data_IF_720881478563
#
_entry.id   IF_720881478563
#
_cell.length_a   1.000
_cell.length_b   1.000
_cell.length_c   1.000
_cell.angle_alpha   90.00
_cell.angle_beta   90.00
_cell.angle_gamma   90.00
#
_symmetry.space_group_name_H-M   'P 1'
#
loop_
_entity.id
_entity.type
_entity.pdbx_description
1 polymer ?
#
# COMPACT_ATOMS: atom_id res chain seq x y z
N UNK A 1 -3.40 0.77 -1.43
CA UNK A 1 -2.13 0.85 -2.24
C UNK A 1 -2.66 0.42 -3.56
N UNK A 2 -3.40 1.62 -4.54
CA UNK A 2 -3.70 1.56 -6.09
C UNK A 2 -2.60 1.75 -6.23
N UNK A 3 -2.48 -0.24 -6.98
CA UNK A 3 -1.06 -0.56 -7.88
C UNK A 3 -1.07 -0.68 -9.23
N UNK A 4 -1.96 0.51 -9.54
CA UNK A 4 -2.49 0.90 -10.91
C UNK A 4 -1.49 2.25 -11.59
N UNK A 5 -0.56 2.74 -10.55
CA UNK A 5 -0.15 3.90 -10.59
C UNK A 5 1.52 3.30 -10.49
N UNK A 6 2.22 2.47 -9.95
CA UNK A 6 3.04 2.34 -9.06
C UNK A 6 4.08 2.31 -10.58
N UNK A 7 5.40 2.89 -10.39
CA UNK A 7 6.68 3.29 -11.37
C UNK A 7 6.81 1.26 -11.84
N UNK A 8 7.08 1.24 -12.83
CA UNK A 8 7.32 -0.15 -13.21
C UNK A 8 8.54 -0.46 -12.84
N UNK A 9 9.68 0.16 -12.44
CA UNK A 9 11.10 0.23 -11.52
C UNK A 9 10.92 -0.13 -10.11
N UNK A 10 9.76 0.28 -9.16
CA UNK A 10 9.36 0.21 -7.95
C UNK A 10 9.95 -1.09 -7.15
N UNK A 11 9.19 -1.97 -7.67
CA UNK A 11 9.33 -3.39 -7.67
C UNK A 11 11.14 -3.77 -7.47
N UNK A 12 11.56 -3.28 -8.40
CA UNK A 12 13.09 -4.06 -8.37
C UNK A 12 13.81 -3.04 -8.08
N UNK A 13 13.59 -1.27 -6.98
CA UNK A 13 13.95 -0.80 -6.21
C UNK A 13 13.62 -1.11 -4.74
N UNK A 14 12.79 -1.75 -4.76
CA UNK A 14 12.57 -2.64 -3.42
C UNK A 14 13.47 -4.05 -3.07
N UNK A 15 13.49 -4.63 -3.88
CA UNK A 15 13.90 -6.13 -4.44
C UNK A 15 15.77 -6.23 -4.17
N UNK A 16 16.34 -4.67 -4.58
CA UNK A 16 17.35 -4.15 -4.49
C UNK A 16 18.00 -3.41 -2.91
N UNK A 17 16.89 -2.84 -2.63
CA UNK A 17 16.73 -2.75 -1.26
C UNK A 17 16.79 -3.45 -0.19
N UNK A 18 16.17 -4.91 -0.08
CA UNK A 18 16.39 -5.79 0.17
C UNK A 18 17.37 -6.82 0.57
N UNK A 19 17.70 -6.75 -0.35
CA UNK A 19 19.37 -7.81 -0.92
C UNK A 19 20.47 -6.60 -0.37
N UNK A 20 20.35 -5.35 -0.12
CA UNK A 20 21.16 -4.48 0.37
C UNK A 20 21.03 -5.09 2.07
N UNK A 21 19.79 -5.24 2.44
CA UNK A 21 19.86 -5.41 3.81
C UNK A 21 19.69 -6.98 4.44
N UNK A 22 20.73 -7.56 2.88
CA UNK A 22 20.44 -8.97 3.30
C UNK A 22 19.98 -10.23 3.01
N UNK A 23 18.84 -9.55 2.72
CA UNK A 23 17.58 -10.61 2.09
C UNK A 23 17.52 -10.86 0.81
N UNK A 24 17.77 -12.31 0.67
CA UNK A 24 17.45 -13.39 -0.80
C UNK A 24 16.14 -12.98 -1.39
N UNK A 25 15.10 -12.46 -0.69
CA UNK A 25 13.80 -12.57 -1.03
C UNK A 25 13.93 -11.40 -2.74
N UNK A 26 13.31 -11.93 -3.99
CA UNK A 26 13.08 -11.28 -4.91
C UNK A 26 11.65 -10.71 -4.38
N UNK A 27 11.33 -9.33 -4.04
CA UNK A 27 9.74 -8.72 -3.74
C UNK A 27 9.69 -8.41 -5.14
N UNK A 28 10.34 -8.45 -6.17
CA UNK A 28 9.93 -8.12 -7.48
C UNK A 28 8.83 -9.36 -7.84
N UNK A 29 8.67 -10.74 -7.71
CA UNK A 29 8.67 -11.73 -8.10
C UNK A 29 6.90 -11.86 -7.24
N UNK A 30 6.79 -10.98 -6.21
CA UNK A 30 5.59 -11.09 -5.21
C UNK A 30 4.67 -10.28 -5.89
N UNK A 31 4.68 -9.13 -6.31
CA UNK A 31 3.42 -8.36 -6.96
C UNK A 31 2.47 -8.93 -7.80
N UNK A 32 1.67 -8.84 -7.39
CA UNK A 32 0.58 -9.55 -8.73
C UNK A 32 0.41 -8.30 -9.73
N UNK A 33 0.45 -8.38 -11.06
CA UNK A 33 0.33 -6.79 -11.62
C UNK A 33 -0.91 -7.09 -12.73
N UNK A 34 -1.47 -8.03 -12.81
CA UNK A 34 -2.72 -8.56 -13.51
C UNK A 34 -3.83 -7.89 -12.77
N UNK A 35 -4.98 -7.47 -13.66
CA UNK A 35 -6.62 -7.09 -12.94
C UNK A 35 -7.07 -7.69 -11.86
N UNK A 36 -7.02 -6.91 -11.38
CA UNK A 36 -7.96 -7.31 -9.59
C UNK A 36 -8.90 -6.18 -9.50
N UNK A 37 -9.66 -6.25 -9.07
CA UNK A 37 -10.56 -5.29 -7.84
C UNK A 37 -9.77 -5.04 -6.41
N UNK A 38 -10.38 -3.33 -7.04
CA UNK A 38 -9.29 -2.84 -4.98
C UNK A 38 -10.73 -3.12 -3.96
N UNK A 39 -9.67 -3.77 -3.15
CA UNK A 39 -10.51 -4.02 -1.67
C UNK A 39 -11.66 -3.21 -1.71
N UNK A 40 -11.69 -1.77 -1.47
CA UNK A 40 -12.64 -1.02 -0.88
C UNK A 40 -13.85 -0.94 -2.27
N UNK A 41 -12.98 -1.08 -2.98
CA UNK A 41 -14.38 -1.09 -4.47
C UNK A 41 -15.12 -2.44 -4.46
N UNK A 42 -14.34 -3.46 -4.54
CA UNK A 42 -15.60 -4.51 -4.32
C UNK A 42 -15.78 -4.66 -3.19
N UNK A 43 -15.45 -4.04 -2.07
CA UNK A 43 -16.47 -4.84 -0.72
C UNK A 43 -17.48 -3.56 -0.79
N UNK A 44 -17.45 -2.35 -1.21
CA UNK A 44 -18.40 -1.35 -1.54
C UNK A 44 -19.28 -2.03 -2.43
N UNK A 45 -19.09 -2.52 -3.31
CA UNK A 45 -19.90 -2.99 -4.78
C UNK A 45 -21.13 -3.96 -4.07
N UNK A 46 -20.50 -5.02 -3.06
CA UNK A 46 -21.52 -5.69 -2.45
C UNK A 46 -21.75 -5.39 -1.05
N UNK A 47 -21.72 -4.36 -1.16
CA UNK A 47 -23.35 -3.78 0.39
C UNK A 47 -22.47 -3.67 1.46
N UNK A 48 -21.23 -3.38 1.35
CA UNK A 48 -20.49 -3.37 2.77
C UNK A 48 -20.33 -1.57 2.96
N UNK A 49 -20.13 -1.10 3.91
CA UNK A 49 -19.95 0.22 4.64
C UNK A 49 -18.49 0.26 4.59
N UNK A 50 -17.71 1.04 4.18
CA UNK A 50 -15.94 0.97 4.06
C UNK A 50 -15.83 2.35 4.25
N UNK A 51 -14.42 2.10 5.47
CA UNK A 51 -14.04 3.52 5.56
C UNK A 51 -12.34 2.99 5.55
N UNK A 52 -11.72 4.10 5.20
CA UNK A 52 -10.48 4.28 5.19
C UNK A 52 -10.00 4.86 5.99
N UNK A 53 -8.92 4.77 6.21
CA UNK A 53 -7.89 5.91 7.35
C UNK A 53 -6.41 5.71 6.67
N UNK A 54 -6.06 7.11 5.78
CA UNK A 54 -4.67 7.04 5.60
C UNK A 54 -3.49 7.11 6.35
N UNK A 55 -2.53 6.76 5.56
CA UNK A 55 -0.89 6.83 6.67
C UNK A 55 -0.97 8.04 7.59
N UNK A 56 -1.30 9.03 6.67
CA UNK A 56 -1.01 10.53 7.36
C UNK A 56 -2.29 10.54 8.82
N UNK A 57 -3.19 10.33 8.18
CA UNK A 57 -3.87 10.45 9.43
C UNK A 57 -3.98 9.57 10.44
N UNK A 58 -3.11 8.02 10.77
CA UNK A 58 -2.71 7.25 11.10
C UNK A 58 -1.68 7.60 12.11
N UNK A 59 -0.37 7.99 11.81
CA UNK A 59 0.75 9.22 11.83
C UNK A 59 0.45 10.02 13.09
N UNK A 60 -1.07 11.07 12.07
CA UNK A 60 -1.30 12.13 13.36
C UNK A 60 -1.96 11.65 14.58
N UNK A 61 -2.87 10.56 14.27
CA UNK A 61 -3.66 9.96 15.67
C UNK A 61 -2.64 9.62 16.30
N UNK A 62 -1.24 9.24 16.02
CA UNK A 62 -1.19 8.73 17.41
C UNK A 62 0.52 9.98 17.54
N UNK A 63 0.59 10.99 16.93
CA UNK A 63 1.64 12.12 17.12
C UNK A 63 2.85 12.26 16.53
N UNK A 64 3.11 10.98 15.94
CA UNK A 64 4.41 11.25 14.48
C UNK A 64 4.17 11.95 13.50
N UNK A 65 5.13 12.28 13.14
CA UNK A 65 5.19 13.07 11.21
C UNK A 65 5.52 11.89 10.41
N UNK A 66 5.26 12.07 9.30
CA UNK A 66 4.95 11.30 8.26
C UNK A 66 6.33 10.83 7.73
N UNK A 67 7.71 10.25 7.60
CA UNK A 67 8.80 10.21 7.19
C UNK A 67 8.76 10.80 5.73
N UNK A 68 9.53 11.64 5.59
CA UNK A 68 9.64 12.59 3.68
C UNK A 68 11.04 11.98 3.24
N UNK A 69 11.04 10.01 3.11
CA UNK A 69 11.83 9.16 2.31
C UNK A 69 11.29 8.78 1.27
N UNK A 70 12.62 8.02 0.50
CA UNK A 70 12.01 7.61 -1.18
C UNK A 70 10.67 6.32 -0.71
N UNK A 71 10.20 6.13 0.58
CA UNK A 71 8.97 5.34 0.93
C UNK A 71 7.67 6.12 1.10
N UNK A 72 7.95 7.32 1.32
CA UNK A 72 6.78 8.35 1.23
C UNK A 72 6.01 8.22 0.17
N UNK A 73 6.88 8.38 -1.02
CA UNK A 73 6.23 8.46 -2.14
C UNK A 73 4.75 7.28 -2.38
N UNK A 74 5.26 5.85 -1.91
CA UNK A 74 4.46 4.70 -1.91
C UNK A 74 3.56 4.84 -0.66
N UNK A 75 3.62 5.40 0.09
CA UNK A 75 3.02 5.50 1.37
C UNK A 75 1.57 6.63 1.05
N UNK A 76 1.70 7.61 0.34
CA UNK A 76 0.58 8.64 0.16
C UNK A 76 -0.82 8.57 -0.40
N UNK A 77 -1.34 7.36 -0.68
CA UNK A 77 -2.71 6.75 -1.00
C UNK A 77 -2.59 5.19 -0.44
N UNK A 78 -1.48 5.00 0.41
CA UNK A 78 -2.04 3.28 1.44
C UNK A 78 -2.39 4.12 2.84
N UNK A 79 -3.09 2.84 3.36
CA UNK A 79 -3.78 2.87 4.44
C UNK A 79 -4.90 1.92 5.00
N UNK A 80 -5.40 2.15 6.16
CA UNK A 80 -6.11 0.70 6.43
C UNK A 80 -7.29 0.94 6.40
N UNK A 81 -7.81 0.08 5.96
CA UNK A 81 -9.28 -0.38 4.99
C UNK A 81 -9.96 -1.20 6.51
N UNK A 82 -11.26 -0.95 6.85
CA UNK A 82 -12.40 -1.13 7.53
C UNK A 82 -13.39 -1.42 7.00
N UNK A 83 -14.21 -2.31 7.29
CA UNK A 83 -15.96 -2.59 6.32
C UNK A 83 -16.44 -3.48 7.58
N UNK A 84 -18.07 -3.16 7.66
CA UNK A 84 -18.57 -3.87 7.93
C UNK A 84 -20.20 -4.12 7.16
N UNK A 85 -20.31 -5.29 6.96
CA UNK A 85 -21.67 -5.91 6.88
C UNK A 85 -22.85 -5.49 7.61
N UNK A 86 -23.89 -4.80 7.65
CA UNK A 86 -24.96 -4.76 8.58
C UNK A 86 -25.98 -6.10 8.38
#
# INVERSE_FOLDING_TARGET
MDMRNIPSDWAQKLTQRAQRAGSDIDLASLFYTGERNGAAEYLAGHGWRVAIRTTEEAFAANGFQVPDDELASFGGNSGYLSATLA
#
